data_IF_074244561436
#
_entry.id   IF_074244561436
#
_cell.length_a   1.000
_cell.length_b   1.000
_cell.length_c   1.000
_cell.angle_alpha   90.00
_cell.angle_beta   90.00
_cell.angle_gamma   90.00
#
_symmetry.space_group_name_H-M   'P 1'
#
loop_
_entity.id
_entity.type
_entity.pdbx_description
1 polymer ?
#
# COMPACT_ATOMS: atom_id res chain seq x y z
N UNK A 1 12.17 20.79 -7.57
CA UNK A 1 12.47 20.45 -6.19
C UNK A 1 13.91 20.59 -6.08
N UNK A 2 14.48 20.23 -4.97
CA UNK A 2 16.23 20.71 -4.71
C UNK A 2 16.80 19.18 -4.77
N UNK A 3 15.82 17.71 -5.02
CA UNK A 3 16.11 16.49 -4.75
C UNK A 3 16.61 16.55 -6.83
N UNK A 4 17.37 15.44 -6.49
CA UNK A 4 17.78 14.65 -7.79
C UNK A 4 17.65 12.73 -7.50
N UNK A 5 16.66 12.38 -8.52
CA UNK A 5 16.71 11.04 -8.38
C UNK A 5 16.36 10.35 -9.65
N UNK A 6 17.95 9.65 -10.15
CA UNK A 6 18.08 9.17 -11.07
C UNK A 6 16.99 8.59 -11.88
N UNK A 7 16.98 8.67 -13.15
CA UNK A 7 15.60 7.32 -13.86
C UNK A 7 15.65 5.87 -13.39
N UNK A 8 17.03 5.37 -13.48
CA UNK A 8 16.93 4.28 -13.02
C UNK A 8 16.70 3.28 -12.03
N UNK A 9 16.24 4.74 -11.39
CA UNK A 9 15.42 4.09 -9.76
C UNK A 9 13.61 3.91 -9.89
N UNK A 10 13.39 4.23 -11.10
CA UNK A 10 12.10 3.75 -11.05
C UNK A 10 11.50 2.74 -12.40
N UNK A 11 12.35 2.57 -13.39
CA UNK A 11 11.89 1.50 -14.19
C UNK A 11 12.85 0.24 -13.81
N UNK A 12 13.95 0.36 -14.28
CA UNK A 12 15.21 -0.67 -14.20
C UNK A 12 15.64 -1.40 -12.76
N UNK A 13 15.63 -0.54 -11.56
CA UNK A 13 15.70 -1.26 -10.42
C UNK A 13 14.08 -1.93 -9.54
N UNK A 14 13.24 -1.10 -9.87
CA UNK A 14 11.60 -1.54 -8.81
C UNK A 14 10.98 -2.65 -10.05
N UNK A 15 11.15 -2.48 -10.87
CA UNK A 15 10.64 -3.67 -11.67
C UNK A 15 10.97 -5.00 -11.41
N UNK A 16 12.35 -5.23 -11.64
CA UNK A 16 12.58 -6.57 -11.50
C UNK A 16 12.59 -7.12 -9.78
N UNK A 17 12.19 -6.29 -9.07
CA UNK A 17 11.87 -6.52 -7.52
C UNK A 17 10.74 -6.65 -7.49
N UNK A 18 9.54 -5.63 -7.76
CA UNK A 18 8.19 -5.71 -7.36
C UNK A 18 7.42 -6.56 -8.31
N UNK A 19 7.65 -6.85 -9.74
CA UNK A 19 6.78 -7.83 -10.24
C UNK A 19 6.93 -8.84 -9.83
N UNK A 20 8.64 -9.69 -9.40
CA UNK A 20 8.03 -10.78 -8.98
C UNK A 20 7.32 -11.39 -7.98
N UNK A 21 7.65 -10.30 -6.79
CA UNK A 21 6.68 -9.91 -5.69
C UNK A 21 4.89 -9.68 -5.92
N UNK A 22 4.96 -9.64 -6.88
CA UNK A 22 3.39 -9.00 -6.97
C UNK A 22 2.92 -10.66 -7.67
N UNK A 23 3.64 -12.00 -8.40
CA UNK A 23 3.56 -12.92 -8.61
C UNK A 23 3.23 -13.98 -7.41
N UNK A 24 4.22 -13.73 -6.98
CA UNK A 24 4.16 -14.40 -5.33
C UNK A 24 2.81 -14.21 -4.33
N UNK A 25 2.71 -12.15 -4.47
CA UNK A 25 1.17 -12.51 -3.25
C UNK A 25 -0.08 -13.00 -4.29
N UNK A 26 0.61 -12.80 -5.80
CA UNK A 26 -1.03 -12.98 -5.80
C UNK A 26 -1.18 -15.22 -5.84
N UNK A 27 -0.39 -15.73 -6.34
CA UNK A 27 -0.19 -17.05 -5.97
C UNK A 27 -0.98 -17.68 -4.30
N UNK A 28 -0.21 -16.90 -3.26
CA UNK A 28 -0.72 -17.17 -1.79
C UNK A 28 -2.18 -16.40 -2.10
N UNK A 29 -2.38 -14.97 -2.20
CA UNK A 29 -3.86 -15.11 -2.27
C UNK A 29 -4.55 -15.88 -3.04
N UNK A 30 -4.47 -16.17 -4.01
CA UNK A 30 -5.13 -17.12 -4.94
C UNK A 30 -5.17 -18.62 -4.11
N UNK A 31 -4.32 -18.88 -3.71
CA UNK A 31 -4.43 -20.17 -2.66
C UNK A 31 -5.40 -19.62 -1.32
N UNK A 32 -5.41 -18.99 -0.61
CA UNK A 32 -6.35 -18.51 0.13
C UNK A 32 -7.14 -18.31 0.46
N UNK A 33 -7.87 -17.69 -1.06
CA UNK A 33 -9.10 -17.46 -1.55
C UNK A 33 -9.53 -17.15 -3.21
N UNK A 34 -9.79 -18.79 -3.41
CA UNK A 34 -9.41 -18.96 -4.55
C UNK A 34 -10.96 -18.38 -4.97
N UNK A 35 -12.00 -17.89 -4.76
CA UNK A 35 -13.34 -17.40 -5.30
C UNK A 35 -12.99 -15.46 -5.66
N UNK A 36 -12.75 -15.39 -4.38
CA UNK A 36 -11.95 -13.54 -4.28
C UNK A 36 -10.70 -13.51 -3.64
N UNK A 37 -9.69 -13.49 -4.45
CA UNK A 37 -7.99 -13.51 -3.73
C UNK A 37 -8.10 -12.08 -3.66
N UNK A 38 -8.69 -11.22 -4.08
CA UNK A 38 -8.26 -9.56 -3.84
C UNK A 38 -9.38 -8.86 -2.81
N UNK A 39 -10.07 -8.99 -2.15
CA UNK A 39 -11.17 -9.21 -1.27
C UNK A 39 -10.19 -8.86 -0.05
N UNK A 40 -10.14 -7.22 0.83
CA UNK A 40 -9.28 -6.74 1.65
C UNK A 40 -7.74 -6.30 1.53
N UNK A 41 -7.71 -6.71 -0.06
CA UNK A 41 -6.10 -6.53 -0.54
C UNK A 41 -5.85 -4.94 -0.98
N UNK A 42 -5.94 -4.03 0.27
CA UNK A 42 -6.19 -2.69 0.06
C UNK A 42 -4.13 -2.04 0.22
N UNK A 43 -4.20 -0.90 0.41
CA UNK A 43 -2.87 -0.30 0.48
C UNK A 43 -2.18 -0.89 1.54
N UNK A 44 -2.92 -1.24 2.90
CA UNK A 44 -2.18 -1.67 4.20
C UNK A 44 -1.64 -2.73 3.74
N UNK A 45 -2.75 -3.95 3.36
CA UNK A 45 -1.77 -5.47 2.72
C UNK A 45 -0.91 -5.48 2.25
N UNK A 46 -1.20 -4.84 0.95
CA UNK A 46 -0.05 -4.31 0.14
C UNK A 46 1.18 -3.61 0.76
N UNK A 47 1.38 -2.85 1.81
CA UNK A 47 2.68 -2.65 2.59
C UNK A 47 3.24 -3.63 3.17
N UNK A 48 2.34 -4.41 3.92
CA UNK A 48 2.64 -5.42 4.61
C UNK A 48 3.31 -6.33 3.79
N UNK A 49 2.74 -6.64 2.56
CA UNK A 49 3.36 -7.82 1.55
C UNK A 49 4.59 -7.20 1.15
N UNK A 50 5.01 -6.22 0.48
CA UNK A 50 6.33 -5.30 0.58
C UNK A 50 7.09 -5.56 1.90
N UNK A 51 6.73 -5.08 2.61
CA UNK A 51 7.45 -4.72 4.15
C UNK A 51 7.78 -6.60 4.27
N UNK A 52 7.42 -7.34 4.47
CA UNK A 52 7.30 -9.30 4.87
C UNK A 52 8.66 -9.48 3.51
N UNK A 53 9.15 -8.80 2.84
CA UNK A 53 10.07 -9.11 1.75
C UNK A 53 11.30 -8.73 1.57
N UNK A 54 11.23 -7.15 2.59
CA UNK A 54 12.59 -6.29 2.78
C UNK A 54 13.43 -6.84 3.93
N UNK A 55 14.45 -7.13 3.58
CA UNK A 55 15.50 -7.67 4.47
C UNK A 55 16.26 -6.21 5.37
N UNK A 56 16.05 -5.05 5.08
CA UNK A 56 16.73 -4.19 5.72
C UNK A 56 15.94 -2.86 6.76
N UNK A 57 16.42 -3.43 8.24
CA UNK A 57 16.05 -3.09 9.23
C UNK A 57 15.73 -1.56 9.45
N UNK A 58 16.36 -0.57 8.51
CA UNK A 58 16.12 0.73 8.10
C UNK A 58 15.34 1.43 7.15
N UNK A 59 14.61 0.56 6.24
CA UNK A 59 13.22 0.28 5.49
C UNK A 59 12.08 0.67 6.37
N UNK A 60 11.56 2.19 6.21
CA UNK A 60 9.91 2.27 6.61
C UNK A 60 9.03 0.94 6.46
N UNK A 61 9.23 0.27 5.13
CA UNK A 61 7.94 -0.63 5.04
C UNK A 61 8.45 -1.88 5.96
N UNK A 62 9.47 -2.04 5.58
CA UNK A 62 9.82 -3.39 7.14
C UNK A 62 9.68 -2.50 8.29
N UNK A 63 9.98 -1.72 9.02
CA UNK A 63 9.29 -1.35 10.32
C UNK A 63 7.61 -1.57 10.47
N UNK A 64 7.13 -1.06 9.44
CA UNK A 64 5.88 -1.30 9.35
C UNK A 64 4.95 -2.49 9.18
N UNK A 65 5.47 -3.46 8.37
CA UNK A 65 5.16 -4.61 8.19
C UNK A 65 5.94 -5.18 9.56
N UNK A 66 6.60 -5.55 10.17
CA UNK A 66 7.19 -6.18 11.16
C UNK A 66 6.40 -6.04 12.65
N UNK A 67 5.53 -4.54 12.68
CA UNK A 67 5.04 -3.65 13.77
C UNK A 67 3.27 -3.93 12.99
N UNK A 68 3.25 -4.17 12.29
CA UNK A 68 1.47 -4.41 11.63
C UNK A 68 0.99 -3.13 11.84
N UNK A 69 1.78 -2.31 11.20
CA UNK A 69 1.29 -0.67 11.61
C UNK A 69 -0.03 -0.03 10.22
N UNK A 70 -1.00 0.24 10.25
CA UNK A 70 -1.80 -0.02 8.63
C UNK A 70 -0.97 1.87 8.12
N UNK A 71 -0.58 1.36 6.64
CA UNK A 71 -0.17 2.50 6.04
C UNK A 71 -1.19 2.47 5.29
N UNK A 72 -2.32 3.85 4.76
CA UNK A 72 -3.20 3.87 3.96
C UNK A 72 -2.58 4.75 2.93
N UNK A 73 -2.68 4.34 1.97
CA UNK A 73 -2.29 5.54 0.40
C UNK A 73 -3.73 5.71 -0.40
N UNK A 74 -4.42 6.97 0.01
CA UNK A 74 -5.34 7.27 -1.31
C UNK A 74 -5.33 7.32 -2.24
N UNK A 75 -3.98 7.79 -2.88
CA UNK A 75 -3.94 7.82 -3.73
C UNK A 75 -2.68 6.89 -4.60
N UNK A 76 -2.71 5.35 -4.33
CA UNK A 76 -1.89 4.58 -4.73
C UNK A 76 -1.58 4.47 -5.96
N UNK A 77 -2.78 4.47 -7.10
CA UNK A 77 -1.95 4.97 -8.62
C UNK A 77 -0.85 5.55 -9.05
N UNK A 78 -1.37 7.14 -8.22
CA UNK A 78 -0.40 8.27 -8.87
C UNK A 78 1.30 8.30 -8.42
N UNK A 79 1.62 7.03 -8.71
CA UNK A 79 2.94 7.02 -8.19
C UNK A 79 3.84 6.17 -9.30
N UNK A 80 5.11 5.80 -8.95
CA UNK A 80 5.84 4.75 -9.68
C UNK A 80 5.43 2.62 -9.59
N UNK A 81 5.11 2.83 -7.96
CA UNK A 81 4.57 1.95 -7.67
C UNK A 81 3.02 1.37 -8.32
N UNK A 82 2.16 2.59 -8.63
CA UNK A 82 0.82 2.71 -9.20
C UNK A 82 0.95 2.03 -10.41
N UNK A 83 2.13 2.50 -11.37
CA UNK A 83 2.55 1.94 -12.93
C UNK A 83 2.94 0.12 -12.62
N UNK A 84 3.82 -0.24 -11.82
CA UNK A 84 4.19 -1.10 -11.14
C UNK A 84 2.98 -2.08 -10.79
N UNK A 85 2.23 -1.57 -10.07
CA UNK A 85 0.45 -2.59 -10.39
C UNK A 85 -0.29 -2.35 -11.73
N UNK A 86 -0.40 -1.54 -11.88
CA UNK A 86 -1.05 -1.56 -13.95
C UNK A 86 -0.12 -2.75 -14.54
N UNK A 87 0.91 -2.48 -14.90
CA UNK A 87 1.93 -3.10 -15.31
C UNK A 87 1.81 -4.47 -14.99
N UNK A 88 1.84 -5.10 -13.84
CA UNK A 88 1.35 -6.73 -13.37
C UNK A 88 -0.17 -6.74 -13.39
N UNK A 89 -1.06 -5.72 -13.63
CA UNK A 89 -2.58 -5.79 -13.62
C UNK A 89 -2.50 -6.29 -15.64
N UNK A 90 -1.83 -5.75 -16.65
CA UNK A 90 -2.11 -5.97 -18.06
C UNK A 90 -1.30 -7.58 -18.12
N UNK A 91 -0.50 -8.34 -17.32
CA UNK A 91 -0.28 -9.52 -17.17
C UNK A 91 -1.05 -10.38 -16.64
N UNK A 92 -1.77 -10.38 -15.06
CA UNK A 92 -3.00 -11.06 -15.11
C UNK A 92 -4.00 -9.80 -14.99
N UNK A 93 -4.88 -10.21 -15.43
CA UNK A 93 -6.10 -9.38 -16.02
C UNK A 93 -7.13 -9.20 -14.28
N UNK A 94 -6.87 -10.24 -13.91
CA UNK A 94 -7.80 -10.30 -12.54
C UNK A 94 -7.55 -9.41 -11.03
N UNK A 95 -6.38 -9.43 -11.31
CA UNK A 95 -5.41 -8.80 -10.63
C UNK A 95 -6.44 -6.93 -9.96
N UNK A 96 -6.55 -7.10 -8.51
CA UNK A 96 -7.21 -5.49 -8.06
C UNK A 96 -6.67 -5.42 -6.84
N UNK A 97 -6.65 -3.94 -6.54
CA UNK A 97 -6.36 -3.41 -5.49
C UNK A 97 -7.97 -3.32 -4.85
N UNK A 98 -7.93 -3.59 -3.79
CA UNK A 98 -9.73 -2.91 -3.23
C UNK A 98 -9.67 -2.19 -2.03
N UNK A 99 -9.43 -0.58 -2.34
CA UNK A 99 -9.60 0.29 -1.94
C UNK A 99 -10.17 0.69 -0.89
N UNK A 100 -11.48 0.09 -0.67
CA UNK A 100 -12.50 0.40 -0.09
C UNK A 100 -12.35 -0.16 1.46
N UNK A 101 -11.35 -1.47 1.45
CA UNK A 101 -10.65 -2.16 2.44
C UNK A 101 -10.12 -1.42 3.42
N UNK A 102 -9.21 -0.32 3.07
CA UNK A 102 -8.35 0.35 3.59
C UNK A 102 -9.46 1.62 4.06
N UNK A 103 -10.45 1.82 3.78
CA UNK A 103 -11.63 2.66 4.19
C UNK A 103 -12.29 2.31 5.35
N UNK A 104 -12.48 0.90 5.58
CA UNK A 104 -13.03 0.02 6.45
C UNK A 104 -12.19 -0.18 7.79
N UNK A 105 -10.76 -0.07 7.07
CA UNK A 105 -9.82 -0.14 8.47
C UNK A 105 -9.52 1.47 8.96
N UNK A 106 -9.54 2.46 8.51
CA UNK A 106 -9.58 3.81 9.16
C UNK A 106 -11.48 3.96 9.81
N UNK A 107 -12.30 3.54 9.36
CA UNK A 107 -13.60 3.67 9.92
C UNK A 107 -13.84 3.19 11.57
N UNK A 108 -12.58 1.68 11.42
CA UNK A 108 -12.65 0.91 12.96
C UNK A 108 -11.84 1.87 13.71
N UNK A 109 -10.62 2.26 13.19
CA UNK A 109 -9.47 2.56 14.28
C UNK A 109 -10.32 4.25 14.95
N UNK A 110 -11.38 5.09 13.92
CA UNK A 110 -11.65 6.27 14.37
C UNK A 110 -12.76 6.15 15.09
N UNK A 111 -13.79 4.55 14.61
CA UNK A 111 -15.04 4.96 15.64
C UNK A 111 -14.29 4.19 16.99
N UNK A 112 -13.49 3.50 17.02
CA UNK A 112 -13.24 2.60 18.43
C UNK A 112 -12.43 3.78 19.79
N UNK A 113 -11.44 4.83 18.81
CA UNK A 113 -10.57 5.87 19.56
C UNK A 113 -11.49 6.43 20.50
N UNK A 114 -11.06 6.52 21.90
CA UNK A 114 -11.71 7.76 22.82
C UNK A 114 -11.09 8.72 22.62
N UNK A 115 -9.91 9.36 22.51
CA UNK A 115 -9.09 10.09 21.33
C UNK A 115 -8.25 9.72 20.49
N UNK A 116 -8.31 10.97 18.95
CA UNK A 116 -7.56 10.76 18.00
C UNK A 116 -6.65 12.49 18.38
N UNK A 117 -5.46 11.86 17.99
CA UNK A 117 -4.37 13.12 17.53
C UNK A 117 -3.76 12.69 16.37
N UNK A 118 -3.41 13.94 15.82
CA UNK A 118 -2.41 13.96 13.93
C UNK A 118 -1.91 14.75 14.02
N UNK A 119 -0.47 14.26 13.29
CA UNK A 119 0.44 15.01 12.77
C UNK A 119 0.58 15.35 11.46
N UNK A 120 0.17 16.53 10.93
CA UNK A 120 0.25 16.31 9.49
C UNK A 120 2.02 16.94 8.62
N UNK A 121 2.37 16.78 8.07
CA UNK A 121 3.82 17.22 7.65
C UNK A 121 3.04 17.34 5.92
N UNK A 122 3.24 18.30 5.43
CA UNK A 122 2.50 18.54 4.08
C UNK A 122 1.05 19.21 3.90
N UNK A 123 0.83 18.79 3.05
CA UNK A 123 -0.90 19.15 2.70
C UNK A 123 -1.56 17.89 1.52
N UNK A 124 -2.52 18.26 0.63
CA UNK A 124 -3.09 17.06 -0.40
C UNK A 124 -4.10 16.63 0.21
N UNK A 125 -4.03 15.02 -0.29
CA UNK A 125 -5.36 14.10 0.10
C UNK A 125 -5.22 13.27 1.00
N UNK A 126 -3.64 12.76 1.38
CA UNK A 126 -2.90 12.96 2.85
C UNK A 126 -3.93 13.42 3.99
N UNK A 127 -3.59 14.74 4.62
CA UNK A 127 -4.32 15.88 5.15
C UNK A 127 -5.83 15.44 5.24
N UNK A 128 -6.59 15.76 3.40
CA UNK A 128 -7.68 15.67 3.70
C UNK A 128 -8.04 14.02 4.11
N UNK A 129 -7.76 12.91 4.08
CA UNK A 129 -8.18 11.82 4.28
C UNK A 129 -7.86 11.61 5.91
N UNK A 130 -6.88 11.99 6.25
CA UNK A 130 -7.16 12.06 8.23
C UNK A 130 -7.96 12.75 8.73
N UNK A 131 -8.21 14.22 8.10
CA UNK A 131 -9.40 14.87 8.58
C UNK A 131 -11.06 14.36 8.31
N UNK A 132 -10.72 14.42 7.20
CA UNK A 132 -12.37 13.15 7.13
C UNK A 132 -12.45 12.36 7.56
N UNK A 133 -11.76 11.50 8.44
CA UNK A 133 -11.75 10.38 9.23
C UNK A 133 -12.53 10.61 10.35
N UNK A 134 -11.57 11.71 10.70
CA UNK A 134 -11.71 11.97 12.40
C UNK A 134 -12.70 13.06 12.44
N UNK A 135 -13.92 13.24 11.67
CA UNK A 135 -14.92 13.98 11.83
C UNK A 135 -15.86 12.71 12.42
N UNK A 136 -15.75 12.01 12.01
CA UNK A 136 -16.52 10.69 12.87
C UNK A 136 -16.45 10.61 13.94
#
# INVERSE_FOLDING_TARGET
>A
GNVIVPNECYGEILEPVILPWLEEIEAERKAKNPNNPWLGFGSVELCWAFGDRIEDESSFLHQVAKHRIPVVIPGLSDGSIGAQLFMHRQKSPDFMIDFLADEQILSDLTWTADRSHALMIGGGISKHHVIWWNQY
#
